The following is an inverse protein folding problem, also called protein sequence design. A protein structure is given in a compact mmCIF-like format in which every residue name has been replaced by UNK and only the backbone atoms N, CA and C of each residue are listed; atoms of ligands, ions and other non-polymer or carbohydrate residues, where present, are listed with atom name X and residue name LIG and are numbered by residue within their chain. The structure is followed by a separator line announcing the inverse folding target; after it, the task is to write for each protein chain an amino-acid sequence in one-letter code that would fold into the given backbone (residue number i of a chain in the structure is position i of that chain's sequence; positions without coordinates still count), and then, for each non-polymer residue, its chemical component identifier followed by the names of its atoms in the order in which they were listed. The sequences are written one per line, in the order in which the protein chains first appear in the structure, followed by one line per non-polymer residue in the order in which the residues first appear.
data_IF_275120623978
#
_entry.id   IF_275120623978
#
_cell.length_a   1.000
_cell.length_b   1.000
_cell.length_c   1.000
_cell.angle_alpha   90.00
_cell.angle_beta   90.00
_cell.angle_gamma   90.00
#
_symmetry.space_group_name_H-M   'P 1'
#
loop_
_entity.id
_entity.type
_entity.pdbx_description
1 polymer ?
#
# COMPACT_ATOMS: atom_id res chain seq x y z
N UNK A 1 -30.26 51.51 -22.16
CA UNK A 1 -29.42 51.14 -20.75
C UNK A 1 -28.52 50.67 -20.96
N UNK A 2 -27.86 51.29 -20.36
CA UNK A 2 -26.11 51.29 -20.12
C UNK A 2 -25.60 51.69 -18.98
N UNK A 3 -25.88 51.03 -17.68
CA UNK A 3 -25.90 51.07 -16.63
C UNK A 3 -24.23 50.57 -16.51
N UNK A 4 -23.29 51.54 -16.64
CA UNK A 4 -21.93 51.70 -16.61
C UNK A 4 -21.60 51.46 -14.89
N UNK A 5 -21.92 50.33 -14.33
CA UNK A 5 -21.29 50.53 -12.81
C UNK A 5 -19.86 51.40 -12.91
N UNK A 6 -19.77 52.31 -12.88
CA UNK A 6 -18.64 52.93 -12.40
C UNK A 6 -17.74 52.62 -11.46
N UNK A 7 -16.59 51.54 -11.78
CA UNK A 7 -15.78 51.14 -10.35
C UNK A 7 -15.22 52.08 -9.45
N UNK A 8 -15.41 51.67 -8.07
CA UNK A 8 -15.24 52.99 -7.19
C UNK A 8 -14.02 53.73 -7.26
N UNK A 9 -12.99 53.38 -8.06
CA UNK A 9 -11.80 54.06 -8.38
C UNK A 9 -12.13 54.71 -9.40
N UNK A 10 -13.07 54.54 -10.43
CA UNK A 10 -13.14 55.32 -11.75
C UNK A 10 -14.17 56.48 -10.86
N UNK A 11 -14.93 56.00 -10.34
CA UNK A 11 -15.73 57.52 -9.08
C UNK A 11 -15.47 58.20 -8.42
N UNK A 12 -13.93 57.71 -7.79
CA UNK A 12 -12.74 58.85 -7.29
C UNK A 12 -11.93 59.25 -7.91
N UNK A 13 -11.74 58.62 -8.99
CA UNK A 13 -10.90 59.64 -10.13
C UNK A 13 -11.20 60.93 -10.65
N UNK A 14 -13.01 60.18 -10.88
CA UNK A 14 -13.80 61.43 -11.51
C UNK A 14 -14.24 62.53 -10.42
N UNK A 15 -14.14 62.09 -9.34
CA UNK A 15 -14.38 63.30 -7.93
C UNK A 15 -12.86 64.04 -7.91
N UNK A 16 -12.17 63.64 -7.82
CA UNK A 16 -10.22 64.27 -7.98
C UNK A 16 -10.24 65.27 -8.77
N UNK A 17 -10.55 64.54 -10.10
CA UNK A 17 -10.69 65.68 -11.63
C UNK A 17 -11.14 66.30 -11.87
N UNK A 18 -12.72 66.59 -10.99
CA UNK A 18 -13.49 67.67 -10.89
C UNK A 18 -13.42 68.41 -9.73
N UNK A 19 -12.34 68.21 -8.68
CA UNK A 19 -12.03 69.02 -7.95
C UNK A 19 -11.04 69.80 -8.39
N UNK A 20 -10.29 69.22 -9.01
CA UNK A 20 -9.03 69.79 -9.50
C UNK A 20 -9.76 71.26 -10.39
N UNK A 21 -10.42 70.65 -11.29
CA UNK A 21 -10.94 71.89 -12.17
C UNK A 21 -11.96 73.19 -11.94
N UNK A 22 -12.47 72.42 -10.58
CA UNK A 22 -13.01 73.36 -9.87
C UNK A 22 -12.38 74.16 -8.78
N UNK A 23 -11.23 73.97 -8.83
CA UNK A 23 -10.42 74.93 -7.92
C UNK A 23 -9.69 75.80 -9.04
N UNK A 24 -9.47 75.38 -10.28
CA UNK A 24 -8.29 76.15 -11.33
C UNK A 24 -9.76 77.24 -11.81
N UNK A 25 -10.98 76.78 -11.90
CA UNK A 25 -12.01 77.48 -12.23
C UNK A 25 -12.66 79.14 -10.93
N UNK A 26 -12.16 78.57 -9.96
CA UNK A 26 -12.41 79.23 -8.60
C UNK A 26 -11.07 80.49 -8.87
N UNK A 27 -10.08 79.82 -9.02
CA UNK A 27 -8.76 80.96 -9.10
C UNK A 27 -9.03 81.78 -10.14
N UNK A 28 -9.18 81.24 -11.63
CA UNK A 28 -9.74 82.10 -12.74
C UNK A 28 -10.87 82.90 -12.64
N UNK A 29 -12.12 82.80 -11.81
CA UNK A 29 -12.93 83.44 -11.16
C UNK A 29 -12.23 84.43 -10.36
N UNK A 30 -11.61 84.57 -9.19
CA UNK A 30 -11.21 85.32 -8.80
C UNK A 30 -10.31 86.60 -9.19
N UNK A 31 -9.27 86.01 -10.45
CA UNK A 31 -8.78 86.76 -11.18
C UNK A 31 -9.34 87.86 -11.88
N UNK A 32 -10.24 87.11 -12.59
CA UNK A 32 -11.27 87.90 -13.45
C UNK A 32 -12.14 88.75 -12.39
N UNK A 33 -12.18 89.15 -11.49
CA UNK A 33 -13.06 89.55 -10.36
C UNK A 33 -11.82 90.90 -10.11
N UNK A 34 -10.29 90.44 -9.81
CA UNK A 34 -9.86 91.54 -9.63
C UNK A 34 -9.37 92.71 -10.74
N UNK A 35 -9.44 91.98 -12.21
CA UNK A 35 -9.49 92.72 -13.00
C UNK A 35 -10.52 93.44 -13.14
N UNK A 36 -11.81 93.44 -12.59
CA UNK A 36 -13.02 94.29 -12.52
C UNK A 36 -13.78 93.78 -13.81
N UNK A 37 -13.63 92.40 -13.87
CA UNK A 37 -14.67 91.41 -14.94
C UNK A 37 -15.81 90.79 -14.68
N UNK A 38 -17.06 90.80 -14.90
CA UNK A 38 -17.93 90.02 -13.94
C UNK A 38 -18.20 88.46 -14.73
N UNK A 39 -17.17 87.39 -13.68
CA UNK A 39 -16.83 86.30 -13.76
C UNK A 39 -18.30 85.36 -14.16
N UNK A 40 -18.02 84.34 -15.30
CA UNK A 40 -19.22 83.65 -15.63
C UNK A 40 -19.71 82.56 -14.63
N UNK A 41 -19.38 82.28 -13.36
CA UNK A 41 -19.59 81.87 -12.13
C UNK A 41 -18.99 82.65 -10.69
N UNK A 42 -20.04 82.83 -9.93
CA UNK A 42 -19.57 83.51 -8.86
C UNK A 42 -19.21 82.61 -7.75
N UNK A 43 -17.89 83.07 -7.22
CA UNK A 43 -17.01 82.57 -6.54
C UNK A 43 -17.29 81.57 -5.27
N UNK A 44 -18.69 82.56 -4.87
CA UNK A 44 -19.41 81.59 -3.84
C UNK A 44 -19.80 80.16 -4.38
N UNK A 45 -20.37 79.73 -5.50
CA UNK A 45 -21.15 78.60 -5.69
C UNK A 45 -20.22 78.08 -6.22
N UNK A 46 -19.10 78.17 -6.49
CA UNK A 46 -18.10 77.31 -7.24
C UNK A 46 -17.31 76.93 -5.49
N UNK A 47 -17.15 77.46 -4.79
CA UNK A 47 -16.95 77.24 -3.17
C UNK A 47 -17.60 76.45 -2.65
N UNK A 48 -19.03 76.47 -2.76
CA UNK A 48 -20.00 75.16 -2.23
C UNK A 48 -19.68 74.14 -2.89
N UNK A 49 -19.63 74.12 -4.24
CA UNK A 49 -19.52 73.15 -5.26
C UNK A 49 -18.68 71.95 -4.48
N UNK A 50 -17.22 72.94 -4.24
CA UNK A 50 -15.88 72.15 -3.72
C UNK A 50 -16.35 71.50 -2.55
N UNK A 51 -17.24 71.91 -1.97
CA UNK A 51 -17.40 71.46 -0.23
C UNK A 51 -18.35 70.64 -0.35
N UNK A 52 -19.30 70.41 -1.77
CA UNK A 52 -19.81 69.18 -1.60
C UNK A 52 -19.52 68.07 -2.24
N UNK A 53 -18.50 68.12 -2.98
CA UNK A 53 -17.74 67.37 -4.17
C UNK A 53 -16.57 66.86 -3.11
N UNK A 54 -16.15 67.63 -1.75
CA UNK A 54 -15.27 67.21 -0.47
C UNK A 54 -16.28 66.05 0.12
N UNK A 55 -16.95 66.43 0.70
CA UNK A 55 -18.11 65.45 1.47
C UNK A 55 -18.51 64.36 0.33
N UNK A 56 -18.43 64.05 -0.84
CA UNK A 56 -19.07 62.78 -1.69
C UNK A 56 -17.70 62.17 -1.76
N UNK A 57 -16.39 62.55 -1.86
CA UNK A 57 -15.39 62.36 -1.49
C UNK A 57 -14.76 61.40 -0.62
N UNK A 58 -15.13 61.90 0.63
CA UNK A 58 -14.82 61.75 1.91
C UNK A 58 -15.84 60.53 2.46
N UNK A 59 -17.02 60.19 1.48
CA UNK A 59 -18.43 59.05 1.86
C UNK A 59 -17.40 58.19 1.20
N UNK A 60 -16.95 58.35 -0.05
CA UNK A 60 -16.50 57.64 -1.37
C UNK A 60 -15.05 56.66 -0.46
N UNK A 61 -14.20 57.12 0.27
CA UNK A 61 -13.08 57.15 0.55
C UNK A 61 -13.83 55.67 1.94
N UNK A 62 -14.71 56.33 2.65
CA UNK A 62 -14.79 55.29 4.11
C UNK A 62 -15.65 54.10 3.16
N UNK A 63 -15.94 53.65 1.75
CA UNK A 63 -16.65 52.76 1.12
C UNK A 63 -15.36 52.32 0.79
N UNK A 64 -14.09 52.55 0.35
CA UNK A 64 -13.12 51.95 -0.02
C UNK A 64 -12.67 50.95 1.39
N UNK A 65 -12.89 52.02 2.44
CA UNK A 65 -11.66 51.22 3.72
C UNK A 65 -12.64 49.72 3.56
N UNK A 66 -14.12 50.16 4.01
CA UNK A 66 -14.85 49.07 4.49
C UNK A 66 -14.41 47.88 3.19
N UNK A 67 -14.79 47.87 1.87
CA UNK A 67 -14.14 46.84 0.59
C UNK A 67 -13.61 46.46 1.20
N UNK A 68 -11.92 47.19 1.49
CA UNK A 68 -10.67 46.66 1.98
C UNK A 68 -10.59 46.25 3.05
N UNK A 69 -11.16 46.22 4.41
CA UNK A 69 -11.38 45.38 4.77
C UNK A 69 -12.20 44.13 4.77
N UNK A 70 -13.14 44.42 4.31
CA UNK A 70 -13.96 42.83 3.48
C UNK A 70 -13.10 42.00 2.71
N UNK A 71 -12.60 42.71 1.49
CA UNK A 71 -11.16 41.98 0.53
C UNK A 71 -9.75 41.01 1.56
N UNK A 72 -9.48 41.91 2.57
CA UNK A 72 -9.00 41.03 3.63
C UNK A 72 -9.26 39.88 4.71
N UNK A 73 -11.15 39.91 4.79
CA UNK A 73 -11.67 39.07 5.04
C UNK A 73 -11.79 37.63 4.08
N UNK A 74 -11.79 38.09 2.65
CA UNK A 74 -12.24 36.91 1.91
C UNK A 74 -11.06 36.69 1.62
N UNK A 75 -9.66 37.06 1.30
CA UNK A 75 -8.51 36.79 1.34
C UNK A 75 -7.96 35.75 2.57
N UNK A 76 -8.35 36.03 3.80
CA UNK A 76 -7.82 35.36 4.96
C UNK A 76 -9.03 33.90 5.01
N UNK A 77 -10.21 33.88 4.47
CA UNK A 77 -11.41 32.75 4.22
C UNK A 77 -10.64 31.52 3.09
N UNK A 78 -10.37 32.68 1.88
CA UNK A 78 -9.58 31.52 0.80
C UNK A 78 -8.41 30.86 1.73
N UNK A 79 -7.48 31.41 2.16
CA UNK A 79 -6.21 30.47 2.70
C UNK A 79 -6.91 29.58 3.51
N UNK A 80 -7.86 29.93 4.52
CA UNK A 80 -8.47 28.70 5.60
C UNK A 80 -8.87 27.47 4.57
N UNK A 81 -10.09 28.03 3.55
CA UNK A 81 -10.37 26.77 2.75
C UNK A 81 -8.99 26.57 1.83
N UNK A 82 -8.07 26.83 1.40
CA UNK A 82 -6.71 26.02 0.88
C UNK A 82 -6.43 25.39 1.84
N UNK A 83 -6.69 25.33 3.18
CA UNK A 83 -5.89 24.48 4.16
C UNK A 83 -6.53 23.53 4.16
N UNK A 84 -7.54 23.84 4.40
CA UNK A 84 -8.88 23.22 4.42
C UNK A 84 -8.65 21.64 3.53
N UNK A 85 -8.81 21.99 2.39
CA UNK A 85 -8.61 21.62 1.06
C UNK A 85 -7.42 20.65 1.06
N UNK A 86 -6.35 20.71 1.54
CA UNK A 86 -4.77 20.30 1.77
C UNK A 86 -5.01 19.10 2.23
N UNK A 87 -5.71 19.27 3.76
CA UNK A 87 -6.02 18.88 4.96
C UNK A 87 -6.76 17.28 4.38
N UNK A 88 -7.95 17.48 3.55
CA UNK A 88 -8.74 17.08 3.42
C UNK A 88 -8.12 15.59 2.19
N UNK A 89 -7.44 16.27 1.21
CA UNK A 89 -6.40 15.68 0.19
C UNK A 89 -5.08 14.78 0.72
N UNK A 90 -4.89 14.95 1.92
CA UNK A 90 -4.30 14.34 2.81
C UNK A 90 -4.67 12.80 3.58
N UNK A 91 -5.60 13.10 4.18
CA UNK A 91 -6.87 12.27 4.18
C UNK A 91 -7.00 11.45 3.16
N UNK A 92 -7.91 12.17 2.15
CA UNK A 92 -7.94 11.25 1.38
C UNK A 92 -6.73 10.17 0.70
N UNK A 93 -5.26 10.50 0.87
CA UNK A 93 -4.24 9.83 0.22
C UNK A 93 -3.92 9.30 1.49
N UNK A 94 -3.76 8.70 2.49
CA UNK A 94 -3.78 8.13 3.76
C UNK A 94 -5.22 7.14 3.86
N UNK A 95 -5.63 7.34 3.78
CA UNK A 95 -7.02 6.25 3.44
C UNK A 95 -6.86 5.25 2.27
N UNK A 96 -6.46 5.71 1.04
CA UNK A 96 -6.18 5.15 -0.24
C UNK A 96 -4.99 3.63 0.23
N UNK A 97 -3.98 4.88 0.63
CA UNK A 97 -2.93 3.93 1.25
C UNK A 97 -3.34 2.62 2.07
N UNK A 98 -3.47 3.39 3.26
CA UNK A 98 -4.49 2.36 4.14
C UNK A 98 -5.08 0.95 3.29
N UNK A 99 -5.99 1.38 2.68
CA UNK A 99 -7.11 0.29 1.92
C UNK A 99 -5.94 -0.24 1.23
N UNK A 100 -5.29 -0.10 0.63
CA UNK A 100 -3.81 -0.41 -0.81
C UNK A 100 -3.20 -1.74 0.26
N UNK A 101 -2.80 -1.37 1.72
CA UNK A 101 -2.12 -2.18 2.29
C UNK A 101 -2.80 -2.98 3.07
N UNK A 102 -4.67 -3.19 3.13
CA UNK A 102 -5.38 -3.94 3.82
C UNK A 102 -5.74 -4.70 2.80
N UNK A 103 -6.03 -4.23 1.34
CA UNK A 103 -6.04 -5.59 0.28
C UNK A 103 -4.45 -6.13 -0.32
N UNK A 104 -3.09 -5.69 0.21
CA UNK A 104 -2.13 -6.57 0.40
C UNK A 104 -1.97 -7.25 1.48
N UNK A 105 -2.76 -7.08 2.66
CA UNK A 105 -2.03 -7.82 3.82
C UNK A 105 -3.81 -9.28 3.89
N UNK A 106 -5.22 -8.51 3.14
CA UNK A 106 -5.80 -9.57 3.20
C UNK A 106 -5.54 -10.87 1.87
N UNK A 107 -4.66 -10.32 0.86
CA UNK A 107 -4.11 -11.18 -0.56
C UNK A 107 -3.34 -12.14 0.24
N UNK A 108 -2.16 -12.00 1.11
CA UNK A 108 -1.53 -12.67 1.88
C UNK A 108 -1.81 -14.02 2.86
N UNK A 109 -3.06 -13.25 3.65
CA UNK A 109 -3.67 -13.91 4.41
C UNK A 109 -4.74 -15.17 4.09
N UNK A 110 -5.30 -14.86 2.88
CA UNK A 110 -5.90 -15.88 1.58
C UNK A 110 -4.95 -16.82 1.21
N UNK A 111 -4.08 -16.33 0.93
CA UNK A 111 -2.45 -17.44 0.68
C UNK A 111 -2.43 -18.29 1.92
N UNK A 112 -2.06 -17.68 2.66
CA UNK A 112 -1.42 -18.20 4.21
C UNK A 112 -2.58 -19.57 4.41
N UNK A 113 -3.75 -19.12 4.52
CA UNK A 113 -4.96 -19.79 4.71
C UNK A 113 -5.31 -20.86 3.85
N UNK A 114 -4.60 -20.98 2.55
CA UNK A 114 -4.90 -22.10 1.63
C UNK A 114 -3.66 -22.87 2.21
N UNK A 115 -2.28 -22.59 2.30
CA UNK A 115 -1.56 -23.33 2.78
C UNK A 115 -1.51 -23.93 4.37
N UNK A 116 -2.32 -23.34 4.80
CA UNK A 116 -2.55 -23.74 6.48
C UNK A 116 -3.22 -24.88 6.60
N UNK A 117 -4.49 -24.70 5.27
CA UNK A 117 -5.72 -25.47 5.64
C UNK A 117 -5.16 -26.81 4.39
N UNK A 118 -4.24 -26.76 3.53
CA UNK A 118 -3.60 -27.94 3.06
C UNK A 118 -2.61 -28.14 3.74
N UNK A 119 -1.91 -27.88 4.82
CA UNK A 119 -1.01 -28.61 5.68
C UNK A 119 -2.44 -29.42 7.05
N UNK A 120 -3.26 -28.63 7.31
CA UNK A 120 -3.86 -29.54 8.06
C UNK A 120 -4.92 -30.49 7.38
N UNK A 121 -5.24 -30.72 6.12
CA UNK A 121 -5.71 -31.81 5.52
C UNK A 121 -3.96 -33.11 5.76
N UNK A 122 -2.92 -32.47 5.28
CA UNK A 122 -1.62 -33.37 5.67
C UNK A 122 -1.25 -33.52 7.33
N UNK A 123 -2.50 -33.50 7.85
CA UNK A 123 -1.76 -33.93 8.80
C UNK A 123 -0.93 -34.96 9.48
N UNK A 124 0.47 -34.82 10.05
CA UNK A 124 1.00 -35.26 10.20
C UNK A 124 1.24 -36.02 11.65
N UNK A 125 1.30 -37.01 12.04
CA UNK A 125 0.98 -37.44 13.43
C UNK A 125 2.23 -37.12 14.20
N UNK A 126 2.74 -36.01 15.17
CA UNK A 126 3.64 -36.30 15.98
C UNK A 126 4.76 -37.06 16.55
N UNK A 127 3.74 -38.56 16.80
CA UNK A 127 4.50 -39.87 16.94
C UNK A 127 5.34 -40.27 15.99
N UNK A 128 5.00 -39.81 14.87
CA UNK A 128 5.81 -40.35 13.71
C UNK A 128 7.05 -39.28 13.50
N UNK A 129 6.53 -38.14 13.40
CA UNK A 129 7.63 -36.89 13.51
C UNK A 129 8.62 -37.54 14.25
N UNK A 130 8.36 -38.06 15.48
CA UNK A 130 9.60 -38.15 16.30
C UNK A 130 10.15 -39.57 16.06
N UNK A 131 9.45 -40.39 16.09
CA UNK A 131 10.29 -41.87 15.42
C UNK A 131 11.03 -41.29 14.53
N UNK A 132 10.44 -41.02 13.31
CA UNK A 132 11.41 -40.48 12.31
C UNK A 132 12.84 -39.40 12.41
N UNK A 133 12.71 -38.43 12.85
CA UNK A 133 13.61 -37.65 13.77
C UNK A 133 14.60 -38.69 14.81
N UNK A 134 14.26 -39.65 15.26
CA UNK A 134 15.47 -40.05 16.14
C UNK A 134 16.23 -41.29 15.14
N UNK A 135 15.22 -41.88 14.09
CA UNK A 135 16.06 -42.95 12.84
C UNK A 135 16.97 -41.81 11.96
N UNK A 136 16.64 -40.40 11.98
CA UNK A 136 17.48 -39.32 11.38
C UNK A 136 18.57 -38.86 12.21
N UNK A 137 18.57 -38.99 13.31
CA UNK A 137 19.58 -38.25 14.06
C UNK A 137 20.63 -39.29 14.16
N UNK A 138 20.80 -40.57 13.93
CA UNK A 138 21.60 -41.37 13.73
C UNK A 138 22.64 -41.18 12.71
N UNK A 139 22.23 -40.08 11.43
CA UNK A 139 22.51 -39.76 10.19
C UNK A 139 22.81 -38.39 10.24
N UNK A 140 22.92 -37.35 10.89
CA UNK A 140 22.98 -35.98 11.12
C UNK A 140 24.29 -35.53 11.50
N UNK A 141 24.48 -36.17 12.64
CA UNK A 141 25.49 -35.33 13.33
C UNK A 141 25.97 -36.44 14.48
N UNK A 142 27.19 -36.74 15.01
CA UNK A 142 28.01 -36.96 15.45
C UNK A 142 27.87 -36.82 16.81
N UNK A 143 27.11 -37.48 17.96
CA UNK A 143 26.94 -37.12 19.31
C UNK A 143 28.46 -36.97 19.98
N UNK A 144 28.27 -35.86 20.64
CA UNK A 144 29.31 -34.86 21.62
C UNK A 144 30.53 -35.60 22.02
N UNK A 145 30.55 -37.15 22.27
CA UNK A 145 31.38 -37.83 22.53
C UNK A 145 31.54 -38.98 21.55
N UNK A 146 31.51 -38.87 20.73
CA UNK A 146 31.88 -39.95 19.29
C UNK A 146 32.95 -40.51 18.98
N UNK A 147 33.68 -41.27 18.74
CA UNK A 147 34.93 -42.09 19.02
C UNK A 147 34.76 -43.15 17.37
N UNK A 148 35.25 -42.57 16.49
CA UNK A 148 35.40 -43.64 15.48
C UNK A 148 35.76 -44.79 15.69
N UNK A 149 36.83 -44.71 16.29
CA UNK A 149 37.60 -46.41 16.86
C UNK A 149 36.87 -47.48 17.59
N UNK A 150 35.73 -46.80 18.19
CA UNK A 150 34.58 -48.12 18.70
C UNK A 150 33.72 -48.25 18.28
N UNK A 151 33.59 -49.26 17.40
CA UNK A 151 32.43 -50.11 16.91
C UNK A 151 31.00 -50.29 17.41
N UNK A 152 31.04 -50.02 19.06
CA UNK A 152 30.05 -49.95 19.39
C UNK A 152 28.71 -48.50 19.15
N UNK A 153 29.40 -47.85 18.70
CA UNK A 153 28.70 -46.25 18.66
C UNK A 153 27.97 -46.53 17.31
N UNK A 154 26.44 -46.00 17.71
CA UNK A 154 25.10 -45.90 16.30
C UNK A 154 25.36 -44.78 15.29
N UNK A 155 26.24 -44.03 15.47
CA UNK A 155 26.83 -43.01 14.04
C UNK A 155 27.29 -43.24 13.52
N UNK A 156 26.06 -42.91 11.99
CA UNK A 156 26.24 -43.66 10.56
C UNK A 156 26.90 -42.32 10.07
N UNK A 157 27.43 -42.63 8.72
CA UNK A 157 27.57 -41.38 7.78
C UNK A 157 26.10 -40.97 7.29
N UNK A 158 25.69 -39.51 6.67
CA UNK A 158 24.79 -39.37 6.14
C UNK A 158 24.88 -40.34 4.75
N UNK A 159 25.76 -40.61 4.30
CA UNK A 159 25.41 -41.00 2.97
C UNK A 159 26.06 -42.36 2.87
N UNK A 160 25.37 -43.55 2.13
CA UNK A 160 25.49 -44.76 1.80
C UNK A 160 27.10 -45.16 1.91
N UNK A 161 27.86 -45.73 2.52
CA UNK A 161 29.46 -46.42 2.05
C UNK A 161 29.35 -47.62 1.69
N UNK A 162 30.38 -47.62 0.37
CA UNK A 162 30.64 -48.48 -0.62
C UNK A 162 30.35 -49.72 0.16
N UNK A 163 30.66 -49.86 1.24
CA UNK A 163 30.15 -51.68 1.68
C UNK A 163 28.90 -51.84 2.07
N UNK A 164 28.10 -50.79 2.39
CA UNK A 164 26.81 -51.04 2.23
C UNK A 164 26.07 -50.84 1.26
N UNK A 165 26.37 -50.66 0.62
CA UNK A 165 25.73 -49.99 -0.87
C UNK A 165 26.50 -51.58 -1.70
N UNK A 166 27.80 -52.49 -1.50
CA UNK A 166 27.74 -53.78 -1.98
C UNK A 166 27.10 -54.51 -1.19
N UNK A 167 26.56 -54.28 0.06
CA UNK A 167 25.95 -55.46 0.53
C UNK A 167 24.53 -55.14 0.32
N UNK A 168 23.96 -53.79 -0.06
CA UNK A 168 22.79 -54.25 -0.33
C UNK A 168 21.75 -55.31 -1.24
N UNK A 169 20.63 -55.30 -1.55
CA UNK A 169 19.54 -55.83 -2.28
C UNK A 169 19.37 -55.80 -3.67
N UNK A 170 19.86 -54.87 -4.66
CA UNK A 170 20.13 -54.07 -5.46
C UNK A 170 21.66 -54.91 -5.82
N UNK A 171 22.89 -54.83 -5.24
CA UNK A 171 24.13 -55.48 -6.00
C UNK A 171 23.66 -57.30 -5.77
N UNK A 172 22.73 -57.58 -4.75
CA UNK A 172 23.33 -59.31 -4.69
C UNK A 172 22.06 -59.77 -5.89
N UNK A 173 21.11 -58.60 -6.27
CA UNK A 173 20.65 -59.42 -7.86
C UNK A 173 21.43 -59.30 -8.48
N UNK A 174 22.51 -58.65 -8.44
CA UNK A 174 23.08 -58.24 -9.76
C UNK A 174 24.71 -59.35 -9.55
N UNK A 175 24.85 -59.70 -9.00
CA UNK A 175 25.50 -61.01 -8.71
C UNK A 175 25.11 -61.94 -8.99
N UNK A 176 25.47 -62.92 -10.37
CA UNK A 176 25.36 -64.22 -11.10
C UNK A 176 25.29 -65.03 -9.32
N UNK A 177 24.18 -66.04 -9.88
CA UNK A 177 23.95 -67.27 -8.17
C UNK A 177 25.23 -68.20 -8.32
N UNK A 178 26.23 -68.13 -9.67
CA UNK A 178 26.96 -69.20 -9.80
C UNK A 178 28.24 -68.43 -8.92
N UNK A 179 28.28 -67.33 -8.78
CA UNK A 179 29.31 -67.06 -7.19
C UNK A 179 29.16 -66.24 -6.04
N UNK A 180 28.12 -66.95 -5.88
CA UNK A 180 27.66 -67.20 -4.51
C UNK A 180 27.75 -68.30 -3.66
N UNK A 181 28.23 -69.39 -4.55
CA UNK A 181 28.72 -70.57 -3.95
C UNK A 181 30.04 -70.94 -3.56
N UNK A 182 31.00 -69.98 -3.97
CA UNK A 182 32.40 -70.03 -3.52
C UNK A 182 33.26 -69.37 -2.80
N UNK A 183 32.22 -69.45 -1.69
CA UNK A 183 32.98 -68.55 -0.69
C UNK A 183 32.41 -68.99 0.37
N UNK A 184 32.43 -70.18 0.60
CA UNK A 184 32.59 -71.37 1.87
C UNK A 184 33.69 -72.60 1.51
N UNK A 185 34.86 -71.80 2.58
CA UNK A 185 36.27 -72.37 2.50
C UNK A 185 36.39 -73.78 1.90
N UNK A 186 37.08 -74.23 0.92
CA UNK A 186 37.43 -75.59 0.74
C UNK A 186 39.04 -76.00 1.36
N UNK A 187 39.06 -76.75 2.23
CA UNK A 187 39.98 -77.49 2.50
C UNK A 187 40.49 -78.21 1.39
N UNK A 188 42.11 -78.56 1.74
CA UNK A 188 42.33 -79.64 0.77
C UNK A 188 42.63 -80.99 1.43
N UNK A 189 42.47 -81.74 0.45
CA UNK A 189 42.79 -83.21 1.17
C UNK A 189 43.72 -83.88 1.19
N UNK A 190 44.13 -84.22 2.28
CA UNK A 190 45.24 -84.81 2.63
C UNK A 190 45.84 -85.35 3.86
N UNK A 191 45.55 -86.48 4.98
CA UNK A 191 45.96 -87.37 5.23
C UNK A 191 45.12 -87.21 6.95
N UNK A 192 45.40 -88.62 7.08
CA UNK A 192 44.32 -89.58 8.16
C UNK A 192 43.79 -88.94 9.62
N UNK A 193 42.53 -89.41 10.07
CA UNK A 193 42.10 -89.66 11.36
C UNK A 193 40.85 -89.84 11.63
N UNK A 194 40.47 -90.85 12.06
CA UNK A 194 38.84 -91.17 12.73
C UNK A 194 37.96 -90.20 12.73
N UNK A 195 36.66 -90.67 12.61
CA UNK A 195 35.75 -90.43 12.85
C UNK A 195 35.07 -90.41 14.46
N UNK A 196 33.58 -89.63 15.13
CA UNK A 196 33.38 -89.75 16.08
C UNK A 196 32.38 -88.76 16.26
N UNK A 197 30.74 -88.89 15.65
CA UNK A 197 29.78 -87.63 15.52
C UNK A 197 29.28 -87.65 17.09
N UNK A 198 29.01 -86.02 17.71
CA UNK A 198 27.87 -85.44 18.67
C UNK A 198 26.89 -85.07 18.44
N UNK A 199 26.04 -85.59 19.34
CA UNK A 199 24.36 -85.37 19.61
C UNK A 199 24.19 -83.93 20.25
N UNK A 200 23.02 -83.13 19.93
CA UNK A 200 22.55 -82.18 20.53
C UNK A 200 22.29 -82.46 22.03
N UNK A 201 21.43 -81.59 22.71
CA UNK A 201 21.77 -80.14 23.20
C UNK A 201 21.22 -80.30 24.77
N UNK A 202 21.84 -78.94 25.35
CA UNK A 202 21.27 -78.80 26.72
C UNK A 202 22.05 -77.43 27.57
N UNK A 203 21.10 -76.34 27.70
CA UNK A 203 20.57 -75.73 28.98
C UNK A 203 21.87 -75.16 29.85
N UNK A 204 21.20 -74.17 30.42
CA UNK A 204 22.23 -73.38 31.96
C UNK A 204 22.56 -71.59 31.63
N UNK A 205 21.96 -70.40 31.71
CA UNK A 205 21.63 -70.10 33.15
C UNK A 205 22.43 -69.21 33.65
N UNK A 206 22.38 -68.06 33.73
CA UNK A 206 22.86 -66.58 35.01
C UNK A 206 23.84 -66.76 35.19
N UNK A 207 24.39 -65.42 34.78
CA UNK A 207 25.22 -64.80 36.29
C UNK A 207 25.14 -62.99 36.33
N UNK A 208 24.51 -62.96 37.45
CA UNK A 208 24.27 -61.47 38.16
C UNK A 208 25.59 -60.37 38.39
N UNK A 209 25.56 -59.66 38.36
CA UNK A 209 26.08 -58.48 39.46
C UNK A 209 25.89 -56.75 38.99
N UNK A 210 24.92 -56.00 39.55
CA UNK A 210 25.24 -55.29 40.93
C UNK A 210 26.89 -54.26 40.46
N UNK A 211 26.98 -53.18 40.93
CA UNK A 211 25.66 -52.06 41.16
C UNK A 211 27.03 -51.19 41.39
N UNK A 212 26.37 -49.92 41.25
CA UNK A 212 27.02 -48.87 42.75
C UNK A 212 25.99 -47.05 41.88
N UNK A 213 25.38 -46.31 42.72
CA UNK A 213 25.06 -45.20 42.40
C UNK A 213 26.41 -44.06 42.38
N UNK A 214 26.03 -42.92 41.67
CA UNK A 214 26.61 -42.04 42.28
C UNK A 214 25.36 -40.70 41.60
N UNK A 215 24.95 -39.80 42.74
CA UNK A 215 24.33 -38.45 42.86
C UNK A 215 24.98 -36.96 42.27
N UNK A 216 24.43 -36.37 41.93
CA UNK A 216 24.75 -34.44 42.16
C UNK A 216 25.21 -33.99 40.54
N UNK A 217 24.70 -32.80 40.30
CA UNK A 217 23.74 -32.19 40.56
C UNK A 217 23.78 -30.70 40.22
N UNK A 218 22.73 -30.20 40.04
CA UNK A 218 22.45 -28.75 39.44
C UNK A 218 23.49 -28.01 38.29
N UNK A 219 22.16 -27.34 37.75
CA UNK A 219 22.59 -26.18 37.00
C UNK A 219 21.98 -25.91 35.47
N UNK A 220 20.56 -25.44 35.39
CA UNK A 220 19.89 -24.38 35.67
C UNK A 220 20.55 -22.90 33.90
N UNK A 221 19.79 -22.75 33.16
CA UNK A 221 20.14 -21.86 32.79
C UNK A 221 18.94 -21.45 31.51
N UNK A 222 17.61 -20.64 31.98
CA UNK A 222 16.69 -20.28 31.13
C UNK A 222 17.69 -19.06 30.19
N UNK A 223 17.53 -18.74 28.99
CA UNK A 223 17.50 -17.62 28.37
C UNK A 223 16.59 -16.74 27.28
N UNK A 224 15.71 -16.16 28.10
CA UNK A 224 14.33 -15.01 27.44
C UNK A 224 15.31 -13.84 27.78
N UNK A 225 14.70 -12.80 26.87
CA UNK A 225 15.06 -11.66 26.57
C UNK A 225 16.55 -11.18 25.53
N UNK A 226 16.55 -10.12 24.77
CA UNK A 226 15.34 -9.14 24.38
C UNK A 226 16.38 -8.13 23.66
N UNK A 227 15.96 -7.52 22.55
CA UNK A 227 16.29 -6.02 22.70
C UNK A 227 17.97 -5.22 22.41
N UNK A 228 18.67 -4.91 21.47
CA UNK A 228 18.82 -4.02 21.06
C UNK A 228 19.35 -3.50 19.78
N UNK A 229 18.94 -2.66 18.89
CA UNK A 229 19.53 -1.51 17.85
C UNK A 229 20.71 -2.05 17.11
N UNK A 230 21.02 -2.27 16.07
CA UNK A 230 22.57 -1.25 15.09
C UNK A 230 21.98 -0.45 13.66
N UNK A 231 21.96 0.35 14.34
CA UNK A 231 21.98 1.35 12.71
C UNK A 231 23.73 1.95 12.44
N UNK A 232 23.56 1.40 11.22
CA UNK A 232 24.78 1.93 10.78
C UNK A 232 24.89 3.26 9.83
N UNK A 233 25.47 4.11 9.78
CA UNK A 233 25.94 5.29 8.81
C UNK A 233 27.01 5.37 8.57
N UNK A 234 27.38 5.33 6.98
CA UNK A 234 28.70 5.90 6.87
C UNK A 234 28.95 5.15 5.20
N UNK A 235 28.99 6.20 3.94
CA UNK A 235 29.74 7.30 4.11
C UNK A 235 29.41 7.79 2.06
N UNK A 236 30.29 9.19 2.55
CA UNK A 236 30.19 10.19 1.93
C UNK A 236 31.44 9.90 0.35
N UNK A 237 30.59 10.19 -0.80
CA UNK A 237 32.05 10.55 -1.79
C UNK A 237 31.36 11.51 -2.83
N UNK A 238 31.37 12.74 -3.03
CA UNK A 238 30.93 13.08 -4.32
C UNK A 238 31.39 13.34 -5.35
N UNK A 239 31.21 13.83 -6.52
CA UNK A 239 31.35 14.65 -7.64
C UNK A 239 31.92 14.52 -8.64
N UNK A 240 31.42 14.33 -9.88
CA UNK A 240 31.42 14.91 -11.31
C UNK A 240 30.04 14.67 -11.99
N UNK A 241 29.56 15.59 -13.18
CA UNK A 241 29.00 15.40 -14.81
C UNK A 241 30.29 16.12 -15.28
N UNK A 242 30.27 16.34 -16.45
CA UNK A 242 29.08 15.78 -17.35
C UNK A 242 29.23 15.30 -18.83
N UNK A 243 28.30 15.21 -20.00
CA UNK A 243 28.28 15.74 -21.04
C UNK A 243 27.31 14.71 -22.34
N UNK A 244 26.97 15.09 -23.32
CA UNK A 244 25.70 14.77 -23.96
C UNK A 244 25.52 14.00 -25.40
N UNK A 245 24.54 13.24 -25.17
CA UNK A 245 24.24 12.99 -26.80
C UNK A 245 23.03 13.12 -27.09
N UNK A 246 23.15 13.63 -28.57
CA UNK A 246 22.14 14.25 -29.29
C UNK A 246 21.24 13.10 -30.06
N UNK A 247 20.32 13.85 -30.27
CA UNK A 247 19.54 13.74 -31.59
C UNK A 247 19.17 12.23 -32.27
N UNK A 248 17.72 11.67 -31.55
CA UNK A 248 16.86 11.27 -32.76
C UNK A 248 15.97 11.43 -33.01
N UNK A 249 15.48 12.34 -34.14
CA UNK A 249 13.91 12.79 -34.07
C UNK A 249 13.11 11.84 -35.19
N UNK A 250 11.76 11.11 -34.35
CA UNK A 250 10.90 10.48 -35.14
C UNK A 250 9.33 11.43 -34.96
N UNK A 251 8.91 11.73 -35.99
CA UNK A 251 7.82 12.63 -36.18
C UNK A 251 6.30 11.29 -36.17
N UNK A 252 5.38 11.86 -36.04
CA UNK A 252 3.77 11.54 -36.35
C UNK A 252 3.44 10.27 -35.93
N UNK A 253 2.64 10.42 -34.70
CA UNK A 253 1.04 10.18 -35.48
C UNK A 253 0.32 11.27 -34.11
N UNK A 254 -0.57 11.68 -34.91
CA UNK A 254 -1.75 12.34 -34.05
C UNK A 254 -2.98 11.43 -34.29
N UNK A 255 -3.39 11.09 -33.40
CA UNK A 255 -4.90 10.58 -33.24
C UNK A 255 -5.93 10.70 -31.81
N UNK A 256 -6.24 12.12 -31.95
CA UNK A 256 -7.23 12.37 -30.73
C UNK A 256 -7.99 11.03 -30.48
N UNK A 257 -8.04 10.42 -29.13
CA UNK A 257 -8.92 10.08 -28.72
C UNK A 257 -9.55 10.30 -26.93
N UNK A 258 -10.47 11.17 -27.12
CA UNK A 258 -11.46 11.93 -26.15
C UNK A 258 -11.79 10.68 -25.33
N UNK A 259 -11.17 10.38 -24.14
CA UNK A 259 -11.23 9.93 -22.89
C UNK A 259 -12.13 10.87 -22.11
N UNK A 260 -13.24 10.38 -21.37
CA UNK A 260 -14.06 11.39 -20.43
C UNK A 260 -12.78 11.17 -19.38
N UNK A 261 -13.00 11.67 -18.36
CA UNK A 261 -11.80 11.56 -17.82
C UNK A 261 -13.38 11.72 -16.38
N UNK A 262 -14.22 11.20 -15.96
CA UNK A 262 -15.23 11.67 -14.95
C UNK A 262 -14.47 12.29 -13.58
N UNK A 263 -14.21 13.51 -13.88
CA UNK A 263 -13.76 13.90 -12.45
C UNK A 263 -15.02 14.23 -11.54
N UNK A 264 -14.62 13.48 -10.72
CA UNK A 264 -15.49 14.13 -9.30
C UNK A 264 -15.74 15.14 -8.64
N UNK A 265 -16.30 15.75 -9.38
CA UNK A 265 -16.96 17.05 -8.76
C UNK A 265 -17.80 16.96 -7.74
N UNK A 266 -17.66 16.89 -6.30
CA UNK A 266 -18.42 16.74 -5.33
C UNK A 266 -19.68 17.97 -5.16
N UNK A 267 -19.11 18.96 -5.40
CA UNK A 267 -19.64 20.36 -5.98
C UNK A 267 -20.53 20.05 -7.40
N UNK A 268 -21.63 19.45 -6.98
CA UNK A 268 -22.60 19.60 -8.19
C UNK A 268 -23.00 20.98 -8.76
N UNK A 269 -22.99 20.76 -10.68
CA UNK A 269 -23.76 22.01 -11.34
C UNK A 269 -24.97 21.66 -11.43
N UNK A 270 -25.83 23.21 -11.48
CA UNK A 270 -26.88 23.25 -11.35
C UNK A 270 -28.14 22.27 -12.52
N UNK A 271 -27.55 22.02 -13.64
CA UNK A 271 -27.50 21.42 -14.95
C UNK A 271 -27.63 19.79 -14.10
N UNK A 272 -26.41 19.36 -13.65
CA UNK A 272 -26.96 17.83 -13.07
C UNK A 272 -27.71 17.31 -12.26
N UNK A 273 -28.36 17.86 -11.36
CA UNK A 273 -29.80 18.05 -10.41
C UNK A 273 -30.61 17.97 -11.28
N UNK A 274 -30.86 18.67 -12.54
CA UNK A 274 -32.29 18.57 -13.74
C UNK A 274 -31.99 17.44 -13.86
N UNK A 275 -30.84 16.96 -15.17
CA UNK A 275 -30.68 16.13 -15.68
C UNK A 275 -30.66 14.25 -14.63
N UNK A 276 -30.08 14.13 -13.54
CA UNK A 276 -30.50 13.62 -12.66
C UNK A 276 -32.46 13.19 -12.55
N UNK A 277 -33.00 14.63 -12.27
CA UNK A 277 -34.81 14.14 -12.28
C UNK A 277 -35.20 13.85 -13.15
N UNK A 278 -34.73 14.25 -14.39
CA UNK A 278 -35.06 13.71 -15.98
C UNK A 278 -34.89 11.77 -15.84
N UNK A 279 -33.91 11.79 -15.35
CA UNK A 279 -33.13 10.26 -15.44
C UNK A 279 -34.36 8.95 -14.45
N UNK A 280 -34.26 10.05 -13.74
CA UNK A 280 -35.32 9.40 -12.86
C UNK A 280 -36.59 9.31 -12.82
N UNK A 281 -37.25 10.04 -13.29
CA UNK A 281 -38.54 10.39 -14.11
C UNK A 281 -39.03 9.16 -15.07
N UNK A 282 -37.86 9.30 -15.73
CA UNK A 282 -37.69 8.22 -16.81
C UNK A 282 -37.87 6.67 -16.21
N UNK A 283 -36.94 6.46 -15.22
CA UNK A 283 -36.70 4.97 -14.76
C UNK A 283 -38.36 4.37 -14.19
N UNK A 284 -38.89 5.75 -13.64
CA UNK A 284 -40.45 5.30 -13.24
C UNK A 284 -41.07 4.73 -14.01
N UNK A 285 -40.96 5.63 -14.95
CA UNK A 285 -41.94 5.32 -16.34
C UNK A 285 -41.91 3.94 -16.74
N UNK A 286 -40.27 3.41 -16.91
CA UNK A 286 -40.17 2.21 -17.22
C UNK A 286 -40.38 1.15 -16.14
N UNK A 287 -40.86 1.51 -15.50
CA UNK A 287 -41.25 0.40 -14.28
C UNK A 287 -42.79 0.59 -14.37
N UNK A 288 -43.29 1.41 -14.38
CA UNK A 288 -44.91 1.49 -15.02
C UNK A 288 -45.05 0.71 -15.63
N UNK A 289 -44.27 0.70 -17.20
CA UNK A 289 -44.22 0.13 -18.14
C UNK A 289 -44.30 -1.65 -17.88
N UNK A 290 -43.03 -1.36 -17.15
CA UNK A 290 -42.77 -3.27 -17.02
C UNK A 290 -43.95 -4.26 -16.18
N UNK A 291 -44.67 -3.23 -14.94
CA UNK A 291 -45.49 -3.61 -14.08
C UNK A 291 -47.45 -3.57 -15.21
N UNK A 292 -47.14 -2.46 -16.16
CA UNK A 292 -48.75 -3.14 -17.13
C UNK A 292 -48.04 -4.18 -18.26
N UNK A 293 -47.24 -4.54 -18.38
CA UNK A 293 -47.39 -5.68 -19.18
C UNK A 293 -47.20 -6.90 -18.76
N UNK A 294 -46.74 -6.70 -17.25
CA UNK A 294 -46.83 -8.16 -16.19
C UNK A 294 -48.19 -7.57 -15.78
N UNK A 295 -49.10 -6.69 -15.78
CA UNK A 295 -50.82 -7.48 -15.66
C UNK A 295 -51.42 -7.69 -17.17
N UNK A 296 -51.16 -6.88 -18.15
CA UNK A 296 -51.78 -7.56 -19.48
C UNK A 296 -51.44 -9.25 -19.56
N UNK A 297 -50.24 -9.59 -19.05
CA UNK A 297 -49.50 -10.98 -19.14
C UNK A 297 -50.21 -11.68 -18.40
N UNK A 298 -50.55 -11.22 -17.04
CA UNK A 298 -52.11 -12.30 -16.39
C UNK A 298 -52.98 -12.17 -16.84
N UNK A 299 -53.62 -11.40 -17.41
CA UNK A 299 -54.95 -11.34 -17.77
C UNK A 299 -55.18 -12.09 -18.82
N UNK A 300 -53.82 -12.57 -19.78
CA UNK A 300 -53.82 -13.69 -20.79
C UNK A 300 -54.22 -14.62 -20.32
N UNK A 301 -53.91 -15.32 -19.11
CA UNK A 301 -53.66 -16.31 -18.48
C UNK A 301 -54.98 -16.88 -17.55
N UNK A 302 -55.91 -16.11 -17.80
CA UNK A 302 -57.33 -16.37 -17.07
C UNK A 302 -58.56 -16.80 -17.90
N UNK A 303 -58.04 -16.92 -19.40
CA UNK A 303 -58.93 -16.84 -20.22
C UNK A 303 -58.97 -18.25 -21.30
N UNK A 304 -58.14 -19.30 -20.19
CA UNK A 304 -58.64 -20.91 -20.99
C UNK A 304 -58.60 -22.01 -19.75
N UNK A 305 -59.60 -21.42 -18.85
CA UNK A 305 -60.59 -21.99 -17.65
C UNK A 305 -61.75 -21.64 -16.96
N UNK A 306 -62.59 -21.85 -18.24
CA UNK A 306 -64.09 -22.32 -18.39
C UNK A 306 -64.60 -22.60 -19.63
#
# INVERSE_FOLDING_TARGET
MANSQHSLRQMVRNQITEYSRLTQTLFTSLELMSEGKVPSAQPSDVMQQIVQLDSTLMGAVEKIEIHQKQQRKIQQVRLEIEEQNKAIMKVIQNLRDAKQVLEGNLEDLEEKRAITADARSAEISVSEIVAYANRLSNYTSAPPNFNPSDPNHPFEPPYPREVSMRAGILNQQHIPAAALVSLDGGFMPGTAGQFVPSGAPGSDSAASADGSVNAGGLANNNNNNNVSNNIHPLGNNGGRPPLPHEMEEDDDDDSGSSSEEEGFSLYGRPNDQMERARQEQERLAQQQQQQQEDEDAADIFDLDLS
#
